data_IF_116620085497
#
_entry.id   IF_116620085497
#
_cell.length_a   1.000
_cell.length_b   1.000
_cell.length_c   1.000
_cell.angle_alpha   90.00
_cell.angle_beta   90.00
_cell.angle_gamma   90.00
#
_symmetry.space_group_name_H-M   'P 1'
#
loop_
_entity.id
_entity.type
_entity.pdbx_description
1 polymer ?
#
# COMPACT_ATOMS: atom_id res chain seq x y z
N UNK A 1 11.73 -12.92 -3.09
CA UNK A 1 12.72 -13.07 -2.63
C UNK A 1 12.81 -12.25 -1.61
N UNK A 2 13.85 -10.60 -2.05
CA UNK A 2 14.29 -9.71 -1.33
C UNK A 2 12.85 -8.78 -0.44
N UNK A 3 11.36 -8.75 -1.01
CA UNK A 3 10.11 -8.36 -0.79
C UNK A 3 9.75 -9.28 0.72
N UNK A 4 9.89 -10.63 0.29
CA UNK A 4 9.63 -11.63 1.90
C UNK A 4 10.65 -11.43 2.69
N UNK A 5 11.63 -11.19 2.79
CA UNK A 5 12.76 -11.28 3.75
C UNK A 5 12.85 -9.94 4.48
N UNK A 6 12.36 -8.37 3.36
CA UNK A 6 11.85 -7.42 3.74
C UNK A 6 11.06 -7.44 5.11
N UNK A 7 9.47 -8.27 4.63
CA UNK A 7 8.08 -8.44 5.90
C UNK A 7 8.83 -9.45 7.14
N UNK A 8 9.86 -10.63 6.68
CA UNK A 8 10.37 -11.60 7.90
C UNK A 8 11.14 -10.43 8.60
N UNK A 9 12.05 -9.72 8.10
CA UNK A 9 12.81 -8.94 8.99
C UNK A 9 12.31 -7.66 10.04
N UNK A 10 11.07 -7.48 9.32
CA UNK A 10 10.47 -6.15 9.84
C UNK A 10 9.71 -6.94 10.86
N UNK A 11 8.69 -8.00 10.93
CA UNK A 11 8.09 -9.28 11.95
C UNK A 11 8.97 -9.03 13.13
N UNK A 12 10.45 -9.62 12.88
CA UNK A 12 10.94 -9.64 13.90
C UNK A 12 12.21 -8.57 14.68
N UNK A 13 12.21 -7.61 13.83
CA UNK A 13 12.66 -6.18 14.37
C UNK A 13 11.97 -5.64 15.52
N UNK A 14 13.19 -5.06 16.38
CA UNK A 14 12.19 -4.28 17.67
C UNK A 14 13.11 -3.03 18.12
N UNK A 15 12.24 -2.25 19.23
CA UNK A 15 12.98 -0.89 19.21
C UNK A 15 12.34 0.37 18.65
N UNK A 16 13.01 1.64 18.85
CA UNK A 16 12.40 2.40 17.88
C UNK A 16 12.73 3.14 17.05
N UNK A 17 12.76 3.87 16.15
CA UNK A 17 12.72 3.83 14.88
C UNK A 17 13.58 5.63 14.87
N UNK A 18 14.28 5.88 13.75
CA UNK A 18 15.40 6.73 14.38
C UNK A 18 14.81 7.78 13.63
N UNK A 19 15.35 9.24 13.83
CA UNK A 19 15.07 10.23 13.18
C UNK A 19 14.05 11.15 14.01
N UNK A 20 14.04 10.71 15.72
CA UNK A 20 13.17 11.50 16.91
C UNK A 20 12.11 11.79 17.11
N UNK A 21 11.45 10.58 16.33
CA UNK A 21 9.82 10.97 16.14
C UNK A 21 9.26 10.21 17.82
N UNK A 22 10.12 8.95 18.06
CA UNK A 22 10.05 7.95 18.90
C UNK A 22 9.05 6.88 18.81
N UNK A 23 8.98 6.87 17.73
CA UNK A 23 8.07 5.37 17.08
C UNK A 23 8.37 4.35 17.33
N UNK A 24 7.98 3.47 17.87
CA UNK A 24 8.06 2.04 18.79
C UNK A 24 7.84 0.94 17.17
N UNK A 25 8.77 0.14 17.00
CA UNK A 25 8.27 -0.98 16.07
C UNK A 25 7.50 -1.47 16.65
N UNK A 26 5.94 -1.74 15.74
CA UNK A 26 4.79 -3.07 16.19
C UNK A 26 4.97 -4.05 15.39
N UNK A 27 5.03 -4.33 14.34
CA UNK A 27 5.22 -5.13 13.75
C UNK A 27 5.06 -6.27 14.30
N UNK A 28 6.27 -6.65 15.38
CA UNK A 28 6.39 -7.77 15.70
C UNK A 28 5.39 -8.72 16.52
N UNK A 29 5.04 -7.38 17.49
CA UNK A 29 3.68 -7.49 18.99
C UNK A 29 3.04 -7.46 17.92
N UNK A 30 2.54 -7.39 16.95
CA UNK A 30 1.14 -7.30 15.82
C UNK A 30 1.13 -9.19 15.85
N UNK A 31 2.52 -9.50 15.01
CA UNK A 31 2.72 -10.71 14.50
C UNK A 31 2.71 -11.96 15.63
N UNK A 32 3.08 -11.82 17.10
CA UNK A 32 3.39 -12.61 17.85
C UNK A 32 1.82 -12.99 18.88
N UNK A 33 1.33 -11.85 18.52
CA UNK A 33 -0.26 -11.51 19.33
C UNK A 33 -1.46 -12.55 18.28
N UNK A 34 -1.14 -12.08 16.23
CA UNK A 34 -1.67 -13.15 15.72
C UNK A 34 -1.69 -14.11 15.91
N UNK A 35 0.12 -14.59 16.31
CA UNK A 35 0.11 -16.29 16.42
C UNK A 35 -0.50 -16.71 17.06
N UNK A 36 -0.77 -16.20 18.70
CA UNK A 36 -1.18 -16.54 19.64
C UNK A 36 -2.44 -16.86 19.17
N UNK A 37 -3.40 -16.07 18.34
CA UNK A 37 -4.80 -15.83 18.57
C UNK A 37 -5.65 -17.48 17.29
N UNK A 38 -4.00 -18.22 16.48
CA UNK A 38 -4.39 -18.60 16.05
C UNK A 38 -5.10 -20.16 16.60
N UNK A 39 -5.63 -20.74 15.75
CA UNK A 39 -6.54 -21.32 16.42
C UNK A 39 -7.81 -21.72 17.64
N UNK A 40 -8.15 -20.33 18.12
CA UNK A 40 -9.26 -20.25 18.70
C UNK A 40 -10.28 -20.52 17.91
N UNK A 41 -11.61 -20.63 18.63
CA UNK A 41 -12.87 -20.67 18.38
C UNK A 41 -13.74 -19.25 18.05
N UNK A 42 -13.01 -18.28 18.58
CA UNK A 42 -13.68 -16.85 18.33
C UNK A 42 -12.72 -15.98 18.08
N UNK A 43 -11.85 -15.53 16.64
CA UNK A 43 -11.37 -14.91 15.82
C UNK A 43 -12.18 -13.59 15.83
N UNK A 44 -12.10 -12.36 15.34
CA UNK A 44 -12.97 -11.68 15.05
C UNK A 44 -12.66 -11.31 13.78
N UNK A 45 -13.82 -11.58 12.26
CA UNK A 45 -13.76 -11.65 11.32
C UNK A 45 -12.52 -10.28 10.67
N UNK A 46 -11.90 -9.73 10.98
CA UNK A 46 -11.24 -8.58 10.50
C UNK A 46 -9.94 -8.78 10.82
N UNK A 47 -9.42 -9.86 11.75
CA UNK A 47 -8.37 -10.89 11.88
C UNK A 47 -7.36 -10.78 10.50
N UNK A 48 -7.66 -10.82 9.23
CA UNK A 48 -7.40 -10.90 8.29
C UNK A 48 -6.64 -9.72 7.18
N UNK A 49 -7.34 -8.54 7.87
CA UNK A 49 -7.25 -6.90 7.85
C UNK A 49 -5.83 -6.30 8.72
N UNK A 50 -5.55 -7.54 9.84
CA UNK A 50 -4.78 -6.99 11.07
C UNK A 50 -2.83 -7.92 10.23
N UNK A 51 -3.36 -9.11 9.38
CA UNK A 51 -2.38 -9.49 8.75
C UNK A 51 -1.69 -8.96 7.83
N UNK A 52 -2.68 -8.65 6.87
CA UNK A 52 -2.45 -7.41 5.41
C UNK A 52 -1.65 -6.19 6.03
N UNK A 53 -2.00 -5.72 6.96
CA UNK A 53 -1.70 -4.41 7.60
C UNK A 53 -0.22 -4.60 8.83
N UNK A 54 0.06 -5.89 9.16
CA UNK A 54 1.08 -6.25 9.51
C UNK A 54 2.40 -6.63 8.75
N UNK A 55 2.16 -7.17 7.89
CA UNK A 55 3.30 -7.16 6.49
C UNK A 55 3.59 -5.84 5.72
N UNK A 56 2.86 -4.86 5.39
CA UNK A 56 3.18 -3.56 5.07
C UNK A 56 3.68 -3.24 6.03
N UNK A 57 3.11 -3.08 7.40
CA UNK A 57 4.12 -2.07 8.18
C UNK A 57 5.17 -2.67 8.72
N UNK A 58 5.52 -4.04 8.54
CA UNK A 58 6.99 -4.92 8.67
C UNK A 58 7.93 -4.26 7.60
N UNK A 59 7.80 -4.04 6.30
CA UNK A 59 8.49 -3.78 5.43
C UNK A 59 8.56 -2.61 6.19
N UNK A 60 7.59 -1.09 6.08
CA UNK A 60 7.50 0.17 5.99
C UNK A 60 8.67 0.74 7.65
N UNK A 61 8.25 -0.26 8.33
CA UNK A 61 9.46 -0.32 9.58
C UNK A 61 10.48 -0.57 9.13
N UNK A 62 10.91 -1.31 8.45
CA UNK A 62 11.88 -1.41 7.69
C UNK A 62 12.71 -0.26 6.88
N UNK A 63 11.89 0.20 6.28
CA UNK A 63 12.18 0.90 5.16
C UNK A 63 12.75 2.21 6.31
N UNK A 64 12.02 2.45 7.53
CA UNK A 64 12.31 4.11 8.36
C UNK A 64 13.25 3.47 8.82
N UNK A 65 13.62 1.90 9.62
CA UNK A 65 14.99 1.88 9.80
C UNK A 65 16.35 1.82 8.80
N UNK A 66 15.96 1.94 7.93
CA UNK A 66 17.26 2.10 6.43
C UNK A 66 17.35 0.77 6.20
N UNK A 67 16.95 -0.22 6.64
CA UNK A 67 16.98 -1.78 5.79
C UNK A 67 16.43 -1.60 4.66
N UNK A 68 17.04 -3.07 3.88
CA UNK A 68 16.85 -2.91 2.80
C UNK A 68 15.45 -3.00 2.01
N UNK A 69 15.08 -2.12 0.84
CA UNK A 69 13.94 -2.23 0.45
C UNK A 69 13.60 -2.40 -0.87
N UNK A 70 12.11 -2.89 -1.63
CA UNK A 70 12.09 -2.74 -3.18
C UNK A 70 11.01 -1.98 -3.40
N UNK A 71 11.49 -0.55 -4.02
CA UNK A 71 10.46 0.25 -4.57
C UNK A 71 9.07 -0.75 -5.11
N UNK A 72 7.92 0.19 -4.57
CA UNK A 72 6.86 -0.54 -5.47
C UNK A 72 5.45 0.58 -4.95
N UNK A 73 5.87 1.62 -5.58
CA UNK A 73 6.65 2.33 -6.64
C UNK A 73 7.58 2.95 -5.95
N UNK A 74 7.95 3.76 -4.87
CA UNK A 74 8.63 4.31 -4.11
C UNK A 74 9.10 3.60 -2.57
N UNK A 75 10.00 4.09 -2.20
CA UNK A 75 9.91 3.49 -0.90
C UNK A 75 9.37 3.98 0.25
N UNK A 76 8.50 4.82 0.28
CA UNK A 76 7.61 5.16 0.93
C UNK A 76 6.26 4.63 0.87
N UNK A 77 6.10 3.66 -0.54
CA UNK A 77 4.93 2.97 -0.77
C UNK A 77 5.04 1.84 -0.99
N UNK A 78 6.46 1.44 -0.24
CA UNK A 78 7.36 -0.07 -0.75
C UNK A 78 6.33 -1.46 0.13
N UNK A 79 5.99 -1.06 1.04
CA UNK A 79 4.81 -2.39 1.68
C UNK A 79 3.65 -2.86 1.12
N UNK A 80 3.15 -1.95 0.41
CA UNK A 80 1.45 -2.48 -0.68
C UNK A 80 1.39 -3.40 -0.74
N UNK A 81 2.65 -3.68 -2.03
CA UNK A 81 2.73 -4.93 -3.02
C UNK A 81 3.10 -6.22 -2.34
N UNK A 82 4.00 -6.26 -1.83
CA UNK A 82 4.72 -6.94 -0.84
C UNK A 82 3.29 -7.76 0.28
N UNK A 83 2.98 -6.79 0.54
CA UNK A 83 1.73 -7.27 1.33
C UNK A 83 0.62 -7.67 1.25
N UNK A 84 0.21 -7.23 -0.13
CA UNK A 84 -1.02 -8.47 -1.00
C UNK A 84 -0.47 -9.43 -1.46
N UNK A 85 0.36 -9.82 -1.71
CA UNK A 85 1.33 -10.83 -2.24
C UNK A 85 1.89 -12.28 -1.29
N UNK A 86 1.78 -11.31 -0.07
CA UNK A 86 1.95 -12.36 1.18
C UNK A 86 0.56 -12.95 1.78
N UNK A 87 -0.13 -11.97 1.69
CA UNK A 87 -1.69 -12.41 2.10
C UNK A 87 -2.24 -13.52 0.70
N UNK A 88 -2.20 -13.03 -0.52
CA UNK A 88 -2.70 -14.26 -1.21
C UNK A 88 -2.14 -15.31 -1.22
N UNK A 89 -0.62 -15.61 -0.97
CA UNK A 89 0.08 -16.68 -0.90
C UNK A 89 -0.55 -17.53 0.39
N UNK A 90 -0.12 -16.95 1.18
CA UNK A 90 -0.60 -17.87 2.84
C UNK A 90 -2.17 -17.78 3.05
N UNK A 91 -3.12 -17.15 2.66
CA UNK A 91 -4.44 -16.99 3.10
C UNK A 91 -5.31 -17.31 1.88
N UNK A 92 -4.68 -17.16 1.09
CA UNK A 92 -5.79 -17.09 -0.15
C UNK A 92 -5.80 -18.71 -0.60
N UNK A 93 -6.94 -19.31 -0.57
CA UNK A 93 -7.13 -20.99 -1.12
C UNK A 93 -6.66 -20.75 -2.54
N UNK A 94 -5.29 -22.15 -3.41
CA UNK A 94 -5.39 -21.87 -4.45
C UNK A 94 -4.65 -21.14 -5.15
N UNK A 95 -3.65 -19.78 -4.06
CA UNK A 95 -2.64 -19.12 -4.46
C UNK A 95 -1.48 -20.03 -5.09
N UNK A 96 -0.56 -19.76 -5.67
CA UNK A 96 0.33 -20.40 -5.85
C UNK A 96 1.39 -19.54 -6.77
N UNK A 97 2.60 -19.99 -5.94
CA UNK A 97 3.87 -18.88 -6.65
C UNK A 97 4.31 -19.12 -7.73
N UNK A 98 3.78 -19.90 -8.42
CA UNK A 98 4.05 -20.11 -10.27
C UNK A 98 3.23 -19.06 -10.63
N UNK A 99 1.95 -18.38 -10.11
CA UNK A 99 1.41 -16.89 -10.51
C UNK A 99 2.00 -15.46 -10.30
N UNK A 100 3.13 -15.54 -9.91
CA UNK A 100 3.51 -14.59 -9.24
C UNK A 100 4.02 -13.84 -9.94
N UNK A 101 4.56 -14.59 -11.38
CA UNK A 101 4.90 -13.49 -12.78
C UNK A 101 3.52 -12.61 -13.42
N UNK A 102 2.45 -13.26 -13.06
CA UNK A 102 1.33 -12.35 -13.71
C UNK A 102 1.20 -11.58 -12.50
N UNK A 103 1.08 -12.01 -11.49
CA UNK A 103 0.66 -10.70 -10.47
C UNK A 103 2.05 -9.36 -10.50
N UNK A 104 3.02 -9.96 -10.73
CA UNK A 104 4.17 -8.53 -10.48
C UNK A 104 3.55 -7.52 -12.32
N UNK A 105 3.72 -8.99 -12.90
CA UNK A 105 3.53 -8.14 -14.93
C UNK A 105 2.37 -7.35 -14.55
N UNK A 106 1.11 -7.54 -14.21
CA UNK A 106 0.30 -6.65 -14.21
C UNK A 106 0.15 -5.40 -13.79
N UNK A 107 1.00 -5.77 -12.40
CA UNK A 107 1.47 -4.57 -11.08
C UNK A 107 2.00 -3.68 -12.09
N UNK A 108 3.03 -4.01 -12.84
CA UNK A 108 4.08 -3.18 -13.46
C UNK A 108 3.49 -2.05 -14.53
N UNK A 109 1.99 -3.07 -15.55
CA UNK A 109 1.21 -2.46 -16.21
C UNK A 109 0.67 -0.93 -15.63
N UNK A 110 -0.34 -1.13 -15.14
CA UNK A 110 -0.95 -0.22 -14.15
C UNK A 110 0.08 0.01 -13.92
N UNK A 111 1.37 0.06 -12.85
CA UNK A 111 2.08 1.29 -12.74
C UNK A 111 2.27 2.29 -13.76
N UNK A 112 2.77 1.54 -14.64
CA UNK A 112 3.39 2.44 -16.03
C UNK A 112 2.25 3.40 -16.47
N UNK A 113 0.82 2.84 -16.77
CA UNK A 113 -0.10 3.63 -17.03
C UNK A 113 0.05 5.03 -16.24
N UNK A 114 0.07 4.56 -14.52
CA UNK A 114 -0.12 5.91 -13.76
C UNK A 114 0.89 6.87 -13.82
N UNK A 115 2.00 5.93 -14.23
CA UNK A 115 3.70 6.92 -14.00
C UNK A 115 3.54 7.87 -15.55
N UNK A 116 3.05 7.11 -16.83
CA UNK A 116 3.15 7.67 -18.05
C UNK A 116 1.96 9.05 -18.14
N UNK A 117 1.03 8.46 -18.03
CA UNK A 117 -0.26 9.65 -17.74
C UNK A 117 -0.61 11.03 -16.78
N UNK A 118 0.46 10.32 -15.30
CA UNK A 118 0.35 11.23 -14.41
C UNK A 118 1.36 11.68 -14.29
N UNK A 119 1.67 10.64 -12.44
CA UNK A 119 3.15 10.65 -12.03
C UNK A 119 2.97 9.65 -10.53
N UNK A 120 4.33 9.33 -10.22
CA UNK A 120 4.11 8.31 -8.71
C UNK A 120 4.95 8.98 -7.68
N UNK A 121 5.08 10.19 -8.01
CA UNK A 121 5.97 11.26 -7.13
C UNK A 121 5.43 11.84 -5.98
N UNK A 122 5.63 11.74 -5.06
CA UNK A 122 5.10 12.25 -3.86
C UNK A 122 4.91 13.43 -3.58
N UNK A 123 5.95 14.56 -4.51
CA UNK A 123 6.44 15.90 -4.71
C UNK A 123 5.80 15.99 -5.74
N UNK A 124 4.92 15.94 -6.97
CA UNK A 124 4.40 16.42 -7.92
C UNK A 124 3.18 16.03 -7.46
N UNK A 125 2.80 15.08 -6.85
CA UNK A 125 0.94 14.55 -7.01
C UNK A 125 0.73 14.04 -5.52
N UNK A 126 1.40 14.31 -4.50
CA UNK A 126 0.84 13.74 -3.35
C UNK A 126 0.90 12.40 -3.19
N UNK A 127 0.76 12.22 -1.93
CA UNK A 127 0.92 10.24 -1.60
C UNK A 127 -0.27 9.67 -1.83
N UNK A 128 -0.77 10.34 -2.92
CA UNK A 128 -1.93 9.63 -3.85
C UNK A 128 -1.03 8.74 -5.06
N UNK A 129 -0.34 9.47 -5.47
CA UNK A 129 0.78 8.75 -6.79
C UNK A 129 2.02 8.20 -6.21
N UNK A 130 1.96 7.59 -4.57
CA UNK A 130 2.89 6.93 -4.27
C UNK A 130 2.05 5.64 -3.74
N UNK A 131 1.41 5.77 -2.75
CA UNK A 131 0.55 4.55 -1.78
C UNK A 131 -0.63 4.23 -2.45
N UNK A 132 -1.11 5.29 -3.24
CA UNK A 132 -2.75 5.03 -4.03
C UNK A 132 -2.28 4.16 -5.29
N UNK A 133 -1.03 4.73 -5.78
CA UNK A 133 -0.73 3.87 -7.13
C UNK A 133 0.23 2.61 -7.15
N UNK A 134 0.53 2.30 -5.85
CA UNK A 134 1.14 1.42 -5.34
C UNK A 134 -0.30 0.26 -5.09
N UNK A 135 -1.42 0.75 -4.59
CA UNK A 135 -2.66 -0.02 -4.43
C UNK A 135 -3.32 -0.40 -5.26
N UNK A 136 -3.33 0.78 -6.48
CA UNK A 136 -3.55 0.53 -7.88
C UNK A 136 -3.04 -1.13 -8.23
N UNK A 137 -1.63 -1.32 -8.04
CA UNK A 137 -0.68 -1.91 -8.97
C UNK A 137 -1.42 -3.09 -8.01
N UNK A 138 -1.12 -3.23 -7.10
CA UNK A 138 -1.55 -4.81 -6.02
C UNK A 138 -2.95 -5.06 -6.10
N UNK A 139 -3.87 -4.26 -6.27
CA UNK A 139 -5.26 -4.49 -6.46
C UNK A 139 -5.25 -5.16 -7.81
N UNK A 140 -4.84 -3.97 -9.14
CA UNK A 140 -4.76 -5.28 -10.58
C UNK A 140 -3.96 -6.53 -10.57
N UNK A 141 -2.94 -6.57 -9.90
CA UNK A 141 -2.31 -7.60 -9.72
C UNK A 141 -3.02 -9.21 -8.93
N UNK A 142 -3.37 -8.69 -8.25
CA UNK A 142 -4.25 -9.81 -7.65
C UNK A 142 -5.61 -9.95 -8.08
N UNK A 143 -6.18 -8.95 -8.77
CA UNK A 143 -7.34 -9.60 -9.64
C UNK A 143 -7.08 -10.57 -10.20
N UNK A 144 -6.38 -10.31 -11.28
CA UNK A 144 -5.12 -11.02 -12.34
C UNK A 144 -5.12 -12.74 -11.86
N UNK A 145 -4.45 -12.50 -10.45
CA UNK A 145 -4.34 -14.22 -9.99
C UNK A 145 -5.57 -14.94 -9.21
N UNK A 146 -6.37 -13.58 -9.05
CA UNK A 146 -7.73 -14.95 -8.97
C UNK A 146 -8.57 -14.90 -10.01
N UNK A 147 -8.22 -14.75 -11.32
CA UNK A 147 -8.90 -14.91 -12.16
C UNK A 147 -9.57 -13.96 -13.20
N UNK A 148 -9.78 -13.00 -12.86
CA UNK A 148 -10.36 -11.61 -13.35
C UNK A 148 -9.87 -11.63 -14.48
N UNK A 149 -10.82 -10.71 -15.36
CA UNK A 149 -10.99 -10.18 -16.83
C UNK A 149 -10.19 -8.76 -16.46
N UNK A 150 -9.89 -8.64 -18.29
CA UNK A 150 -8.51 -7.43 -18.71
C UNK A 150 -10.04 -6.11 -17.42
N UNK A 151 -10.69 -6.44 -17.75
CA UNK A 151 -11.67 -5.35 -16.78
C UNK A 151 -11.92 -5.24 -15.87
N UNK A 152 -12.03 -6.48 -15.36
CA UNK A 152 -12.17 -6.37 -13.72
C UNK A 152 -10.67 -6.35 -13.11
N UNK A 153 -9.51 -6.37 -14.20
CA UNK A 153 -7.87 -6.07 -13.61
C UNK A 153 -8.42 -4.13 -13.92
N UNK A 154 -8.98 -3.88 -14.49
CA UNK A 154 -8.45 -2.52 -14.75
C UNK A 154 -9.46 -1.85 -13.31
N UNK A 155 -10.73 -2.09 -13.42
CA UNK A 155 -11.80 -1.76 -12.77
C UNK A 155 -11.59 -2.25 -11.08
N UNK A 156 -10.75 -3.41 -10.82
CA UNK A 156 -10.23 -3.17 -9.32
C UNK A 156 -8.83 -2.26 -9.01
N UNK A 157 -8.01 -1.81 -10.08
CA UNK A 157 -6.85 -0.77 -10.50
C UNK A 157 -7.47 0.66 -10.26
N UNK A 158 -8.59 0.60 -11.04
CA UNK A 158 -9.74 2.15 -10.52
C UNK A 158 -10.13 2.49 -9.02
N UNK A 159 -10.53 1.57 -8.48
CA UNK A 159 -11.32 1.29 -7.26
C UNK A 159 -10.14 1.92 -6.26
N UNK A 160 -9.03 0.94 -6.10
CA UNK A 160 -8.03 1.46 -5.25
C UNK A 160 -7.22 2.44 -5.51
N UNK A 161 -7.06 3.04 -6.64
CA UNK A 161 -7.04 4.62 -6.82
C UNK A 161 -7.88 5.82 -6.76
N UNK A 162 -9.23 5.36 -6.70
CA UNK A 162 -10.33 5.85 -6.60
C UNK A 162 -10.08 6.59 -4.81
N UNK A 163 -10.02 5.53 -4.50
CA UNK A 163 -9.97 5.78 -2.79
C UNK A 163 -8.66 6.25 -1.68
N UNK A 164 -7.90 6.91 -2.88
CA UNK A 164 -6.95 7.63 -2.38
C UNK A 164 -6.71 9.11 -3.29
N UNK A 165 -7.92 9.18 -3.79
CA UNK A 165 -7.69 10.86 -4.83
C UNK A 165 -7.83 11.83 -3.76
N UNK A 166 -7.00 12.89 -4.07
CA UNK A 166 -6.99 13.80 -3.12
C UNK A 166 -5.86 14.06 -1.73
N UNK A 167 -4.96 12.57 -1.74
CA UNK A 167 -3.98 12.51 -0.27
C UNK A 167 -3.13 13.11 -0.89
N UNK A 168 -2.96 14.13 0.49
CA UNK A 168 -1.44 14.31 0.79
C UNK A 168 -0.02 14.21 0.94
N UNK A 169 1.17 14.77 0.74
CA UNK A 169 2.27 14.10 1.48
C UNK A 169 2.79 14.76 2.51
N UNK A 170 2.59 14.63 3.40
CA UNK A 170 2.73 15.55 4.52
C UNK A 170 3.69 14.92 5.95
N UNK A 171 4.74 14.29 5.20
CA UNK A 171 4.74 13.05 6.89
C UNK A 171 5.86 14.10 7.82
N UNK A 172 5.22 13.77 9.41
CA UNK A 172 5.71 14.14 10.46
C UNK A 172 7.16 14.08 10.08
N UNK A 173 8.11 15.70 10.45
CA UNK A 173 9.23 15.53 10.65
C UNK A 173 9.87 15.60 9.60
N UNK A 174 8.81 15.47 8.00
CA UNK A 174 9.60 14.64 6.87
C UNK A 174 10.15 13.35 6.75
N UNK A 175 9.90 12.32 7.47
CA UNK A 175 10.49 11.09 8.08
C UNK A 175 9.09 10.54 7.00
N UNK A 176 9.80 9.24 6.93
CA UNK A 176 8.87 8.42 6.03
C UNK A 176 8.22 7.02 7.06
N UNK A 177 7.77 7.60 8.19
CA UNK A 177 7.18 7.01 8.88
C UNK A 177 5.68 7.20 9.41
N UNK A 178 5.53 8.54 9.58
CA UNK A 178 3.97 9.11 10.24
C UNK A 178 3.89 10.20 9.11
N UNK A 179 2.39 9.87 8.62
CA UNK A 179 1.75 8.93 8.14
C UNK A 179 1.89 7.39 7.57
N UNK A 180 3.11 7.21 6.53
CA UNK A 180 3.40 6.59 5.97
C UNK A 180 3.29 5.04 6.05
N UNK A 181 3.51 4.20 7.66
CA UNK A 181 3.40 3.20 7.55
C UNK A 181 1.81 2.71 8.09
N UNK A 182 1.12 3.49 8.38
CA UNK A 182 -0.13 3.30 8.19
C UNK A 182 -0.72 3.25 6.96
N UNK A 183 -0.55 4.52 6.40
CA UNK A 183 -0.89 4.29 4.79
C UNK A 183 -0.32 3.26 4.12
N UNK A 184 0.24 2.76 4.41
CA UNK A 184 0.46 1.03 3.76
C UNK A 184 -0.32 0.40 4.13
N UNK A 185 -0.37 -0.25 5.17
CA UNK A 185 -1.67 -1.09 5.68
C UNK A 185 -2.87 -1.27 5.23
N UNK A 186 -3.02 0.69 5.07
CA UNK A 186 -4.73 0.69 4.55
C UNK A 186 -4.50 0.79 3.36
N UNK A 187 -3.28 0.71 2.71
CA UNK A 187 -3.22 0.45 1.17
C UNK A 187 -3.34 -0.95 0.68
N UNK A 188 -2.54 -1.85 1.37
CA UNK A 188 -3.39 -3.00 0.95
C UNK A 188 -4.35 -3.70 1.58
N UNK A 189 -5.24 -3.20 2.90
CA UNK A 189 -6.58 -3.40 2.47
C UNK A 189 -7.70 -3.01 1.62
N UNK A 190 -7.43 -1.70 1.49
CA UNK A 190 -7.87 -1.16 -0.24
C UNK A 190 -7.70 -1.49 -1.35
N UNK A 191 -6.72 -2.24 -1.61
CA UNK A 191 -6.04 -2.91 -2.71
C UNK A 191 -7.01 -4.54 -3.12
N UNK A 192 -6.60 -5.50 -1.90
CA UNK A 192 -7.67 -6.64 -1.62
C UNK A 192 -8.84 -6.26 -1.54
N UNK A 193 -9.72 -5.22 -1.28
CA UNK A 193 -11.25 -4.87 -0.85
C UNK A 193 -11.87 -4.52 -2.70
N UNK A 194 -10.72 -4.03 -3.19
CA UNK A 194 -10.66 -3.42 -4.44
C UNK A 194 -11.23 -4.89 -5.32
N UNK A 195 -10.10 -5.40 -5.62
CA UNK A 195 -9.49 -6.48 -6.03
C UNK A 195 -10.87 -8.13 -5.63
N UNK A 196 -11.54 -7.55 -4.23
CA UNK A 196 -12.60 -8.65 -4.18
C UNK A 196 -14.06 -8.17 -4.95
N UNK A 197 -14.00 -6.92 -4.99
CA UNK A 197 -15.31 -5.89 -5.40
C UNK A 197 -15.21 -6.06 -6.86
N UNK A 198 -13.96 -5.73 -7.72
CA UNK A 198 -14.30 -6.23 -8.78
C UNK A 198 -14.59 -7.46 -9.17
N UNK A 199 -13.99 -8.93 -8.40
CA UNK A 199 -14.43 -10.05 -8.69
C UNK A 199 -15.60 -10.16 -9.04
N UNK A 200 -16.47 -9.24 -8.13
CA UNK A 200 -18.01 -9.97 -7.64
C UNK A 200 -18.75 -8.60 -8.44
N UNK A 201 -18.39 -7.72 -9.47
CA UNK A 201 -18.87 -7.50 -10.62
C UNK A 201 -18.29 -7.98 -11.91
N UNK A 202 -18.87 -7.27 -12.45
CA UNK A 202 -19.12 -7.38 -14.27
C UNK A 202 -17.72 -7.11 -15.01
N UNK A 203 -16.75 -5.50 -14.13
CA UNK A 203 -16.03 -4.82 -14.56
C UNK A 203 -16.12 -3.80 -15.43
N UNK A 204 -17.71 -3.22 -14.96
CA UNK A 204 -17.97 -2.26 -15.76
C UNK A 204 -18.01 -1.07 -14.76
N UNK A 205 -17.29 -0.28 -15.06
CA UNK A 205 -17.51 0.86 -14.48
C UNK A 205 -18.17 2.28 -14.88
N UNK A 206 -18.59 2.92 -14.17
CA UNK A 206 -19.16 4.66 -14.76
C UNK A 206 -18.07 5.61 -14.80
N UNK A 207 -17.24 5.51 -13.90
CA UNK A 207 -15.59 5.88 -13.94
C UNK A 207 -14.42 5.04 -14.15
N UNK A 208 -14.00 4.99 -15.64
CA UNK A 208 -12.33 4.74 -16.09
C UNK A 208 -11.55 4.83 -15.42
N UNK A 209 -10.69 4.12 -15.28
CA UNK A 209 -8.93 4.49 -14.62
C UNK A 209 -8.41 5.11 -15.43
N UNK A 210 -8.53 5.40 -16.58
CA UNK A 210 -8.31 6.95 -16.93
C UNK A 210 -8.69 7.82 -16.51
N UNK A 211 -9.89 7.93 -16.20
CA UNK A 211 -10.33 9.32 -15.53
C UNK A 211 -10.01 9.44 -13.96
N UNK A 212 -9.33 8.25 -13.66
CA UNK A 212 -8.97 8.51 -11.98
C UNK A 212 -7.49 8.90 -12.09
N UNK A 213 -7.13 8.29 -12.96
CA UNK A 213 -5.46 8.96 -13.51
C UNK A 213 -5.37 10.33 -13.75
N UNK A 214 -6.47 10.79 -14.72
CA UNK A 214 -6.24 12.61 -15.00
C UNK A 214 -6.73 13.17 -13.97
N UNK A 215 -7.77 12.56 -13.04
CA UNK A 215 -8.13 13.29 -11.58
C UNK A 215 -6.76 13.34 -10.53
N UNK A 216 -5.91 12.55 -10.79
CA UNK A 216 -5.35 11.96 -9.58
C UNK A 216 -3.88 13.30 -10.66
N UNK A 217 -3.44 13.07 -12.09
CA UNK A 217 -3.03 14.29 -11.84
C UNK A 217 -3.34 15.61 -11.88
N UNK A 218 -5.24 15.93 -12.10
CA UNK A 218 -5.51 17.46 -11.87
C UNK A 218 -5.15 17.76 -10.49
N UNK A 219 -5.99 17.01 -9.71
CA UNK A 219 -5.57 17.46 -7.69
C UNK A 219 -4.11 17.22 -7.55
N UNK A 220 -3.40 16.81 -8.05
CA UNK A 220 -1.89 16.55 -8.06
C UNK A 220 -1.40 18.36 -8.20
N UNK A 221 -1.98 18.62 -9.56
CA UNK A 221 -1.47 19.76 -10.09
C UNK A 221 -2.15 20.89 -9.23
N UNK A 222 -3.28 20.55 -8.76
CA UNK A 222 -4.27 21.85 -7.76
C UNK A 222 -3.89 21.22 -6.14
N UNK A 223 -3.25 20.82 -6.02
CA UNK A 223 -2.35 20.27 -4.72
C UNK A 223 -2.06 21.73 -4.49
N UNK A 224 -1.86 22.52 -3.16
CA UNK A 224 -0.67 23.34 -2.93
C UNK A 224 0.44 22.59 -2.48
N UNK A 225 1.73 23.57 -2.73
CA UNK A 225 2.91 23.11 -2.40
C UNK A 225 3.50 22.37 -0.84
N UNK A 226 3.15 23.33 -0.06
CA UNK A 226 2.76 23.05 1.45
C UNK A 226 2.44 21.78 1.70
N UNK A 227 1.16 21.03 0.95
CA UNK A 227 0.76 19.30 1.04
C UNK A 227 1.65 18.38 0.36
N UNK A 228 2.49 18.77 -0.33
CA UNK A 228 3.18 17.72 -1.02
C UNK A 228 4.54 17.58 -0.12
N UNK A 229 5.02 16.79 -0.63
CA UNK A 229 6.50 16.36 0.38
C UNK A 229 7.68 17.30 0.65
N UNK A 230 7.22 18.10 1.16
CA UNK A 230 8.41 19.44 1.94
C UNK A 230 7.82 19.26 2.89
N UNK A 231 7.12 18.90 3.43
CA UNK A 231 6.60 19.07 5.26
C UNK A 231 6.11 20.49 5.69
N UNK A 232 5.90 21.13 4.97
CA UNK A 232 5.48 22.94 5.53
C UNK A 232 3.95 23.00 5.68
N UNK A 233 2.85 22.03 5.82
CA UNK A 233 2.02 22.19 5.93
C UNK A 233 1.30 20.75 6.70
N UNK A 234 0.23 21.00 7.42
CA UNK A 234 -0.74 19.85 7.09
C UNK A 234 -0.29 18.75 8.72
N UNK A 235 -0.30 17.32 8.25
CA UNK A 235 0.20 16.67 9.91
C UNK A 235 1.50 17.18 10.35
N UNK A 236 2.25 17.59 9.38
CA UNK A 236 3.85 17.47 9.80
C UNK A 236 4.08 19.07 10.69
N UNK A 237 2.93 19.83 10.38
CA UNK A 237 2.70 20.83 11.45
C UNK A 237 2.22 21.33 12.24
N UNK A 238 1.06 20.03 12.34
CA UNK A 238 0.12 20.28 13.31
C UNK A 238 0.49 19.09 14.50
N UNK A 239 1.64 18.63 14.34
CA UNK A 239 2.08 17.35 15.48
C UNK A 239 2.60 18.17 16.52
N UNK A 240 2.23 18.30 17.58
CA UNK A 240 2.93 18.93 18.36
C UNK A 240 4.83 18.58 19.27
N UNK A 241 5.55 19.85 18.96
CA UNK A 241 6.72 19.32 18.96
C UNK A 241 7.25 18.77 20.36
N UNK A 242 6.18 18.45 21.66
CA UNK A 242 6.50 18.75 22.81
C UNK A 242 6.73 16.65 22.94
#
# INVERSE_FOLDING_TARGET
QVMTDCISRGMEGTGILPGGLHVRRRARGIHEALLAERGLNMTAPHTINDWMSLYAMAVNEENAAGGQVVTAPTNGAAGVVPAVIRYWLDHVPGASISRLGDFMLTAAAIGGLVKHNASISGAECGCQAEVGSAAAMAAAGLAAVLGGTPEQVENAAEIALEHHLGMTCDPVRGLVQVPCIERNGLGAIKAVSAASLAMRGDGVHLVSLDVCIETMRQTGRDMHEKYKETSLGGLAVNVPNC
#
